data_IF_326999584856
#
_entry.id   IF_326999584856
#
_cell.length_a   1.000
_cell.length_b   1.000
_cell.length_c   1.000
_cell.angle_alpha   90.00
_cell.angle_beta   90.00
_cell.angle_gamma   90.00
#
_symmetry.space_group_name_H-M   'P 1'
#
loop_
_entity.id
_entity.type
_entity.pdbx_description
1 polymer ?
#
# COMPACT_ATOMS: atom_id res chain seq x y z
N UNK A 1 26.42 39.80 -27.21
CA UNK A 1 25.19 39.32 -27.31
C UNK A 1 25.77 37.23 -27.59
N UNK A 2 26.41 36.95 -27.45
CA UNK A 2 27.10 35.25 -27.64
C UNK A 2 26.60 34.93 -26.64
N UNK A 3 27.53 35.32 -25.79
CA UNK A 3 27.55 34.71 -24.11
C UNK A 3 26.53 35.03 -23.09
N UNK A 4 25.80 35.76 -23.33
CA UNK A 4 23.89 36.12 -23.00
C UNK A 4 23.14 34.60 -23.64
N UNK A 5 23.60 34.22 -24.96
CA UNK A 5 22.97 33.05 -25.69
C UNK A 5 23.24 31.61 -24.93
N UNK A 6 24.85 31.36 -24.20
CA UNK A 6 25.17 30.52 -23.33
C UNK A 6 25.21 30.80 -22.76
N UNK A 7 24.92 31.77 -21.73
CA UNK A 7 23.90 31.59 -20.34
C UNK A 7 22.65 31.38 -20.25
N UNK A 8 21.89 31.74 -21.10
CA UNK A 8 20.41 31.70 -21.02
C UNK A 8 20.14 29.90 -21.60
N UNK A 9 21.25 29.19 -22.44
CA UNK A 9 20.92 28.30 -22.54
C UNK A 9 21.26 26.71 -21.22
N UNK A 10 22.81 27.34 -20.76
CA UNK A 10 22.58 26.56 -19.04
C UNK A 10 22.02 26.98 -17.90
N UNK A 11 21.00 27.66 -18.10
CA UNK A 11 20.05 27.80 -17.15
C UNK A 11 18.78 26.61 -17.48
N UNK A 12 18.38 27.13 -18.72
CA UNK A 12 17.46 26.38 -19.09
C UNK A 12 17.79 24.52 -19.02
N UNK A 13 18.79 24.41 -19.13
CA UNK A 13 19.17 23.00 -18.83
C UNK A 13 19.07 22.33 -17.74
N UNK A 14 18.86 23.63 -16.83
CA UNK A 14 19.25 23.61 -15.12
C UNK A 14 17.67 23.41 -14.68
N UNK A 15 17.03 24.14 -15.02
CA UNK A 15 15.33 24.05 -14.98
C UNK A 15 14.59 22.32 -15.47
N UNK A 16 15.30 21.67 -16.05
CA UNK A 16 15.15 20.88 -16.52
C UNK A 16 15.20 19.73 -15.56
N UNK A 17 16.06 19.59 -14.61
CA UNK A 17 16.69 18.46 -13.67
C UNK A 17 15.59 18.46 -12.14
N UNK A 18 14.70 19.60 -12.62
CA UNK A 18 13.85 19.53 -10.82
C UNK A 18 13.37 18.18 -10.90
N UNK A 19 13.74 17.00 -10.85
CA UNK A 19 13.19 15.80 -9.70
C UNK A 19 11.72 15.70 -9.82
N UNK A 20 11.77 14.71 -10.52
CA UNK A 20 10.55 13.48 -11.27
C UNK A 20 10.48 13.03 -10.00
N UNK A 21 10.07 13.46 -8.21
CA UNK A 21 9.99 12.02 -7.55
C UNK A 21 8.75 11.44 -7.95
N UNK A 22 9.32 10.35 -7.79
CA UNK A 22 8.29 9.12 -8.56
C UNK A 22 7.29 8.77 -7.09
N UNK A 23 6.18 9.16 -7.41
CA UNK A 23 5.02 8.85 -5.99
C UNK A 23 4.51 7.89 -5.95
N UNK A 24 5.24 6.89 -4.99
CA UNK A 24 5.46 5.43 -4.29
C UNK A 24 4.18 5.49 -4.76
N UNK A 25 3.17 4.52 -5.14
CA UNK A 25 1.92 4.07 -4.87
C UNK A 25 1.24 4.08 -3.85
N UNK A 26 0.74 4.52 -3.10
CA UNK A 26 0.59 4.21 -1.62
C UNK A 26 -0.50 3.64 -1.30
N UNK A 27 -0.92 2.60 -2.17
CA UNK A 27 -2.30 1.58 -1.99
C UNK A 27 -1.97 0.16 -2.21
N UNK A 28 -2.66 -0.53 -1.58
CA UNK A 28 -2.52 -2.04 -2.12
C UNK A 28 -4.18 -2.64 -1.92
N UNK A 29 -4.05 -3.58 -3.19
CA UNK A 29 -5.32 -4.45 -3.18
C UNK A 29 -5.40 -5.31 -1.72
N UNK A 30 -6.75 -5.43 -1.60
CA UNK A 30 -7.10 -5.84 -0.51
C UNK A 30 -7.75 -6.83 -0.69
N UNK A 31 -7.92 -8.30 -0.49
CA UNK A 31 -9.41 -9.38 -0.68
C UNK A 31 -9.54 -10.01 0.35
N UNK A 32 -10.90 -10.48 0.84
CA UNK A 32 -11.18 -11.01 1.92
C UNK A 32 -12.24 -11.84 1.77
N UNK A 33 -12.15 -12.96 2.47
CA UNK A 33 -13.33 -13.89 2.49
C UNK A 33 -13.88 -13.88 3.93
N UNK A 34 -15.26 -13.61 4.13
CA UNK A 34 -15.65 -13.96 5.33
C UNK A 34 -16.96 -14.80 4.79
N UNK A 35 -16.64 -16.25 6.11
CA UNK A 35 -18.06 -16.91 6.51
C UNK A 35 -18.51 -16.71 7.89
N UNK A 36 -19.12 -17.16 8.40
CA UNK A 36 -20.09 -17.36 9.39
C UNK A 36 -19.52 -18.61 9.79
N UNK A 37 -19.43 -18.67 11.56
CA UNK A 37 -19.60 -19.92 12.22
C UNK A 37 -19.60 -21.40 11.61
N UNK A 38 -20.64 -21.37 10.94
CA UNK A 38 -21.10 -22.34 9.97
C UNK A 38 -20.36 -22.94 8.44
N UNK A 39 -19.48 -21.65 8.32
CA UNK A 39 -18.80 -21.46 6.81
C UNK A 39 -20.08 -21.08 5.84
N UNK A 40 -20.78 -20.83 5.78
CA UNK A 40 -21.78 -19.86 4.94
C UNK A 40 -20.93 -18.96 4.55
N UNK A 41 -21.00 -18.00 3.72
CA UNK A 41 -20.40 -16.92 2.98
C UNK A 41 -21.20 -16.18 3.66
N UNK A 42 -20.33 -14.64 4.15
CA UNK A 42 -21.27 -13.40 4.45
C UNK A 42 -21.93 -13.29 3.35
N UNK A 43 -23.02 -12.92 3.46
CA UNK A 43 -24.01 -12.07 2.10
C UNK A 43 -25.06 -11.23 3.09
N UNK A 44 -25.00 -9.56 2.24
CA UNK A 44 -25.94 -8.99 2.15
C UNK A 44 -26.41 -7.65 3.48
N UNK A 45 -24.92 -7.79 4.22
CA UNK A 45 -24.74 -6.47 5.09
C UNK A 45 -23.58 -5.64 4.75
N UNK A 46 -23.55 -4.43 4.24
CA UNK A 46 -22.50 -3.31 4.69
C UNK A 46 -22.03 -3.32 5.90
N UNK A 47 -20.52 -4.09 5.65
CA UNK A 47 -19.58 -3.49 6.89
C UNK A 47 -18.74 -2.84 6.91
N UNK A 48 -18.72 -2.15 8.33
CA UNK A 48 -17.10 -1.99 8.46
C UNK A 48 -15.66 -2.47 8.68
N UNK A 49 -15.07 -1.74 7.78
CA UNK A 49 -13.22 -2.86 8.18
C UNK A 49 -12.41 -1.43 8.66
N UNK A 50 -11.52 -1.94 9.11
CA UNK A 50 -10.57 -1.16 9.45
C UNK A 50 -9.22 -1.96 9.84
N UNK A 51 -8.11 -1.23 9.13
CA UNK A 51 -6.89 -1.87 8.80
C UNK A 51 -5.30 -1.14 9.75
N UNK A 52 -4.77 -2.21 10.68
CA UNK A 52 -3.63 -1.48 11.44
C UNK A 52 -2.67 -2.24 11.37
N UNK A 53 -1.44 -1.27 10.89
CA UNK A 53 -0.27 -2.11 11.10
C UNK A 53 0.34 -1.59 12.31
N UNK A 54 1.47 -3.36 12.59
CA UNK A 54 1.90 -3.35 13.98
C UNK A 54 3.44 -4.07 13.70
N UNK A 55 4.78 -3.58 15.11
CA UNK A 55 6.09 -3.68 14.48
C UNK A 55 5.99 -5.48 15.17
N UNK A 56 5.13 -5.97 15.50
CA UNK A 56 5.12 -7.23 16.16
C UNK A 56 3.78 -8.21 15.88
N UNK A 57 3.88 -9.56 15.76
CA UNK A 57 2.85 -10.28 15.75
C UNK A 57 2.06 -10.09 16.45
N UNK A 58 2.37 -10.00 18.18
CA UNK A 58 1.89 -9.64 19.42
C UNK A 58 2.42 -8.42 20.23
N UNK A 59 1.57 -7.82 20.92
CA UNK A 59 2.30 -6.78 22.06
C UNK A 59 3.11 -6.07 21.65
N UNK A 60 3.09 -5.94 20.07
CA UNK A 60 3.66 -4.46 19.48
C UNK A 60 3.04 -3.51 18.83
N UNK A 61 4.22 -2.57 19.04
CA UNK A 61 3.59 -0.77 18.84
C UNK A 61 2.54 -0.67 17.53
N UNK A 62 1.67 0.23 17.51
CA UNK A 62 1.03 0.55 16.23
C UNK A 62 1.70 1.14 15.54
N UNK A 63 2.03 1.17 14.42
CA UNK A 63 2.91 1.97 13.38
C UNK A 63 1.22 2.91 12.27
N UNK A 64 0.35 2.54 11.87
CA UNK A 64 -0.60 3.20 11.13
C UNK A 64 -1.77 2.05 11.44
N UNK A 65 -2.90 3.01 11.57
CA UNK A 65 -4.26 3.32 10.97
C UNK A 65 -4.87 3.74 9.60
N UNK A 66 -5.44 2.92 8.86
CA UNK A 66 -6.55 3.54 8.08
C UNK A 66 -7.67 4.24 8.21
N UNK A 67 -8.39 4.10 9.68
CA UNK A 67 -9.39 4.53 10.07
C UNK A 67 -10.55 3.63 9.45
N UNK A 68 -11.76 3.80 9.84
CA UNK A 68 -13.24 2.69 9.14
C UNK A 68 -13.77 3.20 7.47
N UNK A 69 -13.52 1.95 7.19
CA UNK A 69 -13.95 2.11 5.39
C UNK A 69 -15.21 1.23 5.43
N UNK A 70 -16.24 1.73 4.70
CA UNK A 70 -17.62 0.17 4.52
C UNK A 70 -17.11 -0.46 3.24
N UNK A 71 -17.24 -1.83 3.47
CA UNK A 71 -16.93 -2.95 2.46
C UNK A 71 -18.64 -3.47 2.27
N UNK A 72 -18.96 -3.91 1.06
CA UNK A 72 -19.60 -4.97 0.51
C UNK A 72 -19.65 -6.38 0.25
N UNK A 73 -19.54 -7.26 0.89
CA UNK A 73 -19.20 -8.50 0.35
C UNK A 73 -20.39 -8.90 -0.35
N UNK A 74 -19.63 -9.81 -1.50
CA UNK A 74 -20.81 -10.62 -2.44
C UNK A 74 -20.26 -12.06 -2.46
N UNK A 75 -20.83 -12.38 -2.04
CA UNK A 75 -20.81 -13.97 -1.91
C UNK A 75 -19.50 -14.49 -1.30
N UNK A 76 -19.56 -13.58 0.25
CA UNK A 76 -18.39 -13.59 1.33
C UNK A 76 -17.45 -13.07 0.64
N UNK A 77 -17.31 -12.76 -1.00
CA UNK A 77 -15.73 -11.90 -1.45
C UNK A 77 -15.64 -10.49 -1.04
N UNK A 78 -14.65 -9.74 -0.27
CA UNK A 78 -15.08 -8.48 -0.91
C UNK A 78 -13.32 -7.76 -1.27
N UNK A 79 -13.31 -7.05 -2.26
CA UNK A 79 -11.71 -6.47 -2.66
C UNK A 79 -12.15 -5.09 -2.45
N UNK A 80 -10.85 -4.63 -1.37
CA UNK A 80 -11.04 -3.03 -1.04
C UNK A 80 -9.97 -2.46 -1.34
N UNK A 81 -9.27 -1.20 -1.39
CA UNK A 81 -7.30 -0.51 -1.53
C UNK A 81 -7.52 -0.17 -0.03
N UNK A 82 -6.07 -0.74 0.28
CA UNK A 82 -5.35 -0.15 1.46
C UNK A 82 -4.79 1.12 1.42
N UNK A 83 -5.22 2.15 1.02
CA UNK A 83 -4.15 3.38 0.84
C UNK A 83 -4.10 4.27 2.24
N UNK A 84 -2.54 3.66 2.00
CA UNK A 84 -1.84 4.37 3.48
C UNK A 84 -1.42 6.11 3.42
N UNK A 85 -2.12 7.04 2.37
CA UNK A 85 -2.16 7.93 2.16
C UNK A 85 -3.07 8.91 3.51
N UNK A 86 -4.46 7.93 3.31
CA UNK A 86 -6.06 8.50 3.88
C UNK A 86 -5.55 7.96 5.58
N UNK A 87 -4.45 7.27 5.76
CA UNK A 87 -4.67 6.80 7.09
C UNK A 87 -3.82 7.68 8.04
N UNK A 88 -3.65 7.36 9.14
CA UNK A 88 -3.05 7.90 10.18
C UNK A 88 -1.65 7.56 10.90
N UNK A 89 -0.92 7.57 10.77
CA UNK A 89 0.81 7.22 11.24
C UNK A 89 1.14 8.03 12.29
N UNK A 90 1.80 6.84 13.49
CA UNK A 90 1.89 7.18 14.69
C UNK A 90 3.12 7.73 14.89
N UNK A 91 3.41 8.28 15.66
CA UNK A 91 4.66 9.30 15.67
C UNK A 91 6.24 8.53 15.80
N UNK A 92 6.92 8.53 14.59
CA UNK A 92 8.04 7.90 14.44
C UNK A 92 8.09 6.95 13.31
N UNK A 93 6.75 6.98 12.82
CA UNK A 93 6.60 5.89 12.12
C UNK A 93 6.25 6.85 10.50
N UNK A 94 6.67 6.00 9.59
CA UNK A 94 6.11 6.53 7.78
C UNK A 94 5.76 5.04 6.53
N UNK A 95 5.35 5.58 5.78
CA UNK A 95 5.44 4.90 4.94
C UNK A 95 6.88 3.88 4.41
N UNK A 96 7.53 4.69 4.92
CA UNK A 96 9.76 4.06 4.72
C UNK A 96 9.64 3.14 5.82
N UNK A 97 8.96 2.99 6.92
CA UNK A 97 8.83 1.92 8.08
C UNK A 97 8.70 0.61 7.57
N UNK A 98 7.53 0.48 6.26
CA UNK A 98 7.47 -0.80 6.01
C UNK A 98 8.38 -1.49 4.66
N UNK A 99 9.47 -0.66 4.99
CA UNK A 99 11.10 -1.37 4.25
C UNK A 99 12.19 -1.68 5.15
N UNK A 100 11.76 -1.51 6.60
CA UNK A 100 12.70 -1.21 7.54
C UNK A 100 12.40 -2.68 8.56
N UNK A 101 11.60 -3.68 8.32
CA UNK A 101 11.66 -4.68 9.11
C UNK A 101 10.23 -5.52 8.55
N UNK A 102 10.25 -6.00 9.53
CA UNK A 102 8.38 -7.28 9.70
C UNK A 102 7.28 -6.34 9.93
N UNK A 103 6.34 -6.33 8.98
CA UNK A 103 4.99 -5.48 9.42
C UNK A 103 3.87 -6.82 9.56
N UNK A 104 3.03 -6.30 10.55
CA UNK A 104 1.80 -7.39 10.78
C UNK A 104 0.43 -6.21 10.78
N UNK A 105 -0.28 -6.60 10.20
CA UNK A 105 -1.72 -6.27 9.78
C UNK A 105 -2.86 -6.71 10.49
N UNK A 106 -3.32 -6.46 11.46
CA UNK A 106 -4.77 -6.52 12.70
C UNK A 106 -5.93 -5.81 11.49
N UNK A 107 -7.17 -6.72 10.96
CA UNK A 107 -7.89 -6.55 10.93
C UNK A 107 -9.01 -6.23 11.66
N UNK A 108 -10.03 -5.22 11.55
CA UNK A 108 -10.59 -5.24 12.58
C UNK A 108 -12.06 -5.00 11.22
N UNK A 109 -13.49 -5.84 11.96
CA UNK A 109 -14.39 -5.88 11.14
C UNK A 109 -15.95 -5.80 12.19
N UNK A 110 -16.69 -5.21 11.12
CA UNK A 110 -18.07 -5.25 11.82
C UNK A 110 -18.22 -3.71 12.60
N UNK A 111 -19.46 -4.02 13.52
CA UNK A 111 -20.34 -2.50 14.46
C UNK A 111 -20.45 -3.01 15.47
N UNK A 112 -20.28 -2.92 16.87
CA UNK A 112 -18.83 -2.00 16.70
C UNK A 112 -17.24 -2.94 15.87
N UNK A 113 -16.59 -2.19 15.97
CA UNK A 113 -15.33 -2.85 15.25
C UNK A 113 -14.58 -3.87 16.18
N UNK A 114 -14.17 -4.99 15.63
CA UNK A 114 -14.02 -5.78 16.13
C UNK A 114 -12.26 -7.05 15.95
N UNK A 115 -11.20 -6.56 16.78
CA UNK A 115 -9.89 -7.11 16.05
C UNK A 115 -10.37 -9.09 15.78
N UNK A 116 -9.62 -8.82 14.47
CA UNK A 116 -9.44 -10.19 14.28
C UNK A 116 -8.44 -10.43 14.60
N UNK A 117 -8.08 -12.02 14.59
CA UNK A 117 -6.76 -12.50 15.63
C UNK A 117 -6.30 -14.10 14.82
N UNK A 118 -5.45 -14.33 14.72
CA UNK A 118 -3.74 -13.77 14.89
C UNK A 118 -3.78 -12.44 13.68
N UNK A 119 -2.65 -11.43 14.14
CA UNK A 119 -1.98 -10.83 13.16
C UNK A 119 -1.56 -11.62 11.99
N UNK A 120 -1.71 -11.09 10.74
CA UNK A 120 -1.05 -11.69 9.34
C UNK A 120 0.43 -10.56 9.21
N UNK A 121 1.64 -11.62 9.15
CA UNK A 121 2.85 -11.22 8.64
C UNK A 121 2.69 -10.57 7.24
N UNK A 122 2.67 -9.18 7.02
CA UNK A 122 2.76 -9.04 5.50
C UNK A 122 3.94 -9.53 4.94
N UNK A 123 4.57 -10.24 4.18
CA UNK A 123 5.53 -10.66 3.49
C UNK A 123 5.42 -10.63 2.00
N UNK A 124 4.86 -9.74 1.56
CA UNK A 124 4.81 -9.08 -0.24
C UNK A 124 5.23 -7.99 -0.04
N UNK A 125 6.85 -7.87 -0.41
CA UNK A 125 7.37 -6.71 -0.71
C UNK A 125 6.03 -5.75 -1.57
N UNK A 126 5.75 -4.41 -0.95
CA UNK A 126 5.23 -3.21 -1.91
C UNK A 126 5.65 -2.80 -2.97
N UNK A 127 6.39 -3.43 -3.60
CA UNK A 127 7.08 -3.40 -4.86
C UNK A 127 7.36 -4.39 -5.84
N UNK A 128 6.77 -4.09 -6.85
CA UNK A 128 7.62 -4.76 -8.20
C UNK A 128 7.59 -3.27 -9.67
N UNK A 129 8.70 -3.56 -10.06
CA UNK A 129 8.67 -2.56 -11.20
C UNK A 129 8.28 -3.35 -12.53
N UNK A 130 7.36 -2.45 -13.30
CA UNK A 130 7.52 -2.59 -15.08
C UNK A 130 8.94 -2.89 -15.69
N UNK A 131 9.62 -3.71 -16.21
CA UNK A 131 10.22 -4.00 -17.21
C UNK A 131 9.77 -2.51 -18.40
N UNK A 132 10.65 -2.28 -18.90
CA UNK A 132 10.36 -0.66 -20.10
C UNK A 132 9.95 -1.52 -21.09
N UNK A 133 9.24 -0.86 -22.04
CA UNK A 133 8.96 -1.76 -23.20
C UNK A 133 10.64 -1.83 -23.91
N UNK A 134 10.56 -2.40 -24.55
CA UNK A 134 12.04 -3.03 -25.36
C UNK A 134 13.02 -3.26 -24.44
N UNK A 135 12.96 -3.10 -23.20
CA UNK A 135 13.98 -3.90 -22.00
C UNK A 135 14.37 -5.58 -22.60
N UNK A 136 13.36 -6.00 -22.56
CA UNK A 136 13.79 -7.42 -23.17
C UNK A 136 13.64 -7.83 -24.60
N UNK A 137 14.86 -7.77 -25.42
CA UNK A 137 14.75 -8.22 -26.61
C UNK A 137 14.94 -9.93 -26.76
N UNK A 138 15.00 -9.89 -27.80
CA UNK A 138 14.86 -11.61 -27.88
C UNK A 138 16.34 -11.96 -27.58
N UNK A 139 17.66 -11.21 -28.11
CA UNK A 139 18.84 -11.38 -28.26
C UNK A 139 19.39 -11.87 -26.53
N UNK A 140 18.60 -11.31 -25.42
CA UNK A 140 19.02 -11.11 -24.09
C UNK A 140 17.87 -12.35 -23.53
N UNK A 141 17.35 -13.19 -24.20
CA UNK A 141 16.34 -14.20 -23.91
C UNK A 141 16.73 -15.32 -24.24
N UNK A 142 18.15 -15.65 -25.30
CA UNK A 142 18.37 -16.54 -25.92
C UNK A 142 20.08 -17.11 -25.64
N UNK A 143 20.33 -16.38 -24.66
CA UNK A 143 22.00 -16.45 -24.18
C UNK A 143 22.05 -17.69 -23.17
#
# INVERSE_FOLDING_TARGET
MENVKRLLGLSIILLFTLSAFADVPMSVNYQGKLTDDDGVPYHDEVLDIQFRLYDAATAGNLMWTSGAESVNPQHGLFSTEIDFSGGVWEAGYSIKSLDDGTVYLEVLIGSPLTALSPREKITSTFHAFNIADDAVSEAKLLM
#
